data_IF_102781799498
#
_entry.id   IF_102781799498
#
_cell.length_a   1.000
_cell.length_b   1.000
_cell.length_c   1.000
_cell.angle_alpha   90.00
_cell.angle_beta   90.00
_cell.angle_gamma   90.00
#
_symmetry.space_group_name_H-M   'P 1'
#
loop_
_entity.id
_entity.type
_entity.pdbx_description
1 polymer ?
#
# COMPACT_ATOMS: atom_id res chain seq x y z
N UNK A 1 -8.53 26.59 -5.70
CA UNK A 1 -7.37 25.74 -5.24
C UNK A 1 -6.37 26.38 -5.70
N UNK A 2 -4.89 26.66 -5.12
CA UNK A 2 -3.87 27.49 -5.35
C UNK A 2 -3.01 25.89 -5.70
N UNK A 3 -2.75 26.24 -7.42
CA UNK A 3 -1.92 25.27 -7.68
C UNK A 3 -0.50 25.30 -7.03
N UNK A 4 0.18 26.95 -6.69
CA UNK A 4 1.43 26.71 -6.31
C UNK A 4 1.52 26.02 -4.83
N UNK A 5 0.12 26.17 -4.09
CA UNK A 5 0.62 25.27 -2.99
C UNK A 5 1.51 24.44 -2.52
N UNK A 6 2.25 24.05 -1.91
CA UNK A 6 3.05 22.44 -2.04
C UNK A 6 2.15 21.67 -1.50
N UNK A 7 1.28 21.50 -0.96
CA UNK A 7 0.18 21.15 0.42
C UNK A 7 -0.98 19.53 -0.99
N UNK A 8 -0.48 18.60 -0.64
CA UNK A 8 -1.30 17.59 -0.92
C UNK A 8 -1.31 17.30 -2.47
N UNK A 9 -0.91 16.61 -3.56
CA UNK A 9 -0.78 16.74 -4.88
C UNK A 9 -2.51 16.06 -5.09
N UNK A 10 -2.35 15.02 -4.64
CA UNK A 10 -3.73 14.09 -4.74
C UNK A 10 -4.90 15.05 -4.73
N UNK A 11 -4.71 15.98 -4.04
CA UNK A 11 -6.03 16.83 -3.76
C UNK A 11 -6.15 17.44 -5.01
N UNK A 12 -4.84 17.65 -5.20
CA UNK A 12 -4.68 18.55 -6.56
C UNK A 12 -5.07 18.05 -7.80
N UNK A 13 -5.41 17.17 -8.28
CA UNK A 13 -5.70 16.21 -9.12
C UNK A 13 -7.17 16.11 -9.35
N UNK A 14 -7.53 15.50 -7.85
CA UNK A 14 -8.81 14.74 -7.54
C UNK A 14 -10.01 16.22 -7.79
N UNK A 15 -9.23 17.20 -7.29
CA UNK A 15 -10.12 18.55 -7.20
C UNK A 15 -11.10 18.38 -5.40
N UNK A 16 -11.18 17.12 -5.11
CA UNK A 16 -12.07 16.39 -4.04
C UNK A 16 -11.39 16.47 -2.63
N UNK A 17 -12.71 17.82 -1.95
CA UNK A 17 -11.79 17.28 -0.11
C UNK A 17 -11.47 16.35 -0.01
N UNK A 18 -12.47 15.09 0.50
CA UNK A 18 -11.91 13.84 0.66
C UNK A 18 -10.65 13.70 0.58
N UNK A 19 -10.07 13.43 -0.73
CA UNK A 19 -8.50 13.17 -0.56
C UNK A 19 -7.45 14.54 -0.14
N UNK A 20 -7.74 15.39 0.64
CA UNK A 20 -6.99 16.66 1.18
C UNK A 20 -6.49 15.79 2.67
N UNK A 21 -5.68 16.59 2.89
CA UNK A 21 -4.85 15.72 4.53
C UNK A 21 -5.73 16.15 5.73
N UNK A 22 -6.55 17.37 5.38
CA UNK A 22 -7.98 17.13 6.53
C UNK A 22 -9.02 16.10 6.27
N UNK A 23 -9.46 16.25 4.76
CA UNK A 23 -10.74 15.71 4.27
C UNK A 23 -10.24 13.75 5.36
N UNK A 24 -8.80 13.61 4.83
CA UNK A 24 -8.68 12.18 5.52
C UNK A 24 -8.66 12.08 7.00
N UNK A 25 -7.70 13.02 7.11
CA UNK A 25 -7.70 13.00 8.91
C UNK A 25 -9.53 13.03 9.52
N UNK A 26 -10.24 13.95 9.12
CA UNK A 26 -11.79 14.06 9.54
C UNK A 26 -12.09 12.08 9.27
N UNK A 27 -11.92 11.41 8.44
CA UNK A 27 -13.06 10.17 8.25
C UNK A 27 -12.08 9.28 8.86
N UNK A 28 -10.44 9.60 9.42
CA UNK A 28 -9.83 8.45 10.29
C UNK A 28 -10.43 9.21 11.81
N UNK A 29 -10.52 9.92 12.16
CA UNK A 29 -11.10 10.68 13.33
C UNK A 29 -12.67 9.77 13.31
N UNK A 30 -13.54 9.82 12.49
CA UNK A 30 -15.19 9.37 12.25
C UNK A 30 -14.87 8.09 12.56
N UNK A 31 -13.93 7.47 11.51
CA UNK A 31 -13.84 5.94 11.88
C UNK A 31 -13.26 5.54 13.69
N UNK A 32 -12.53 6.00 13.98
CA UNK A 32 -12.62 5.99 15.32
C UNK A 32 -13.37 6.27 16.63
N UNK A 33 -14.00 7.17 16.37
CA UNK A 33 -15.18 7.22 17.30
C UNK A 33 -16.66 6.18 16.45
N UNK A 34 -16.20 5.57 15.16
CA UNK A 34 -17.22 4.49 15.18
C UNK A 34 -16.49 3.20 15.54
N UNK A 35 -15.63 3.43 15.87
CA UNK A 35 -14.86 2.14 16.71
C UNK A 35 -15.20 1.95 18.51
N UNK A 36 -15.12 2.95 18.76
CA UNK A 36 -15.39 3.60 20.61
C UNK A 36 -16.77 3.33 21.11
N UNK A 37 -18.08 3.94 19.81
CA UNK A 37 -19.17 3.61 19.92
C UNK A 37 -18.92 1.81 19.87
N UNK A 38 -18.36 1.11 19.21
CA UNK A 38 -18.55 -0.43 19.39
C UNK A 38 -18.17 -1.26 20.32
N UNK A 39 -17.14 -0.02 20.97
CA UNK A 39 -16.26 -0.80 22.68
C UNK A 39 -14.78 -1.19 22.13
N UNK A 40 -14.64 -0.65 21.00
CA UNK A 40 -13.43 -1.59 20.43
C UNK A 40 -12.53 -0.29 20.35
N UNK A 41 -10.97 -0.43 21.16
CA UNK A 41 -9.94 0.36 21.52
C UNK A 41 -8.83 -0.11 20.16
N UNK A 42 -8.37 0.65 19.39
CA UNK A 42 -7.56 0.64 18.30
C UNK A 42 -6.12 0.43 18.68
N UNK A 43 -5.71 1.04 20.21
CA UNK A 43 -4.59 0.65 20.64
C UNK A 43 -3.98 -1.02 21.25
N UNK A 44 -5.23 -0.88 21.98
CA UNK A 44 -5.20 -1.97 22.31
C UNK A 44 -4.91 -3.16 20.89
N UNK A 45 -6.31 -3.06 20.32
CA UNK A 45 -6.04 -4.02 18.62
C UNK A 45 -4.49 -3.74 18.33
N UNK A 46 -3.57 -3.02 17.70
CA UNK A 46 -2.49 -2.59 17.36
C UNK A 46 -1.87 -3.52 18.17
N UNK A 47 -1.51 -3.37 19.73
CA UNK A 47 -1.07 -4.32 20.85
C UNK A 47 -0.85 -5.73 20.39
N UNK A 48 -1.94 -6.17 20.20
CA UNK A 48 -2.30 -7.26 20.26
C UNK A 48 -2.34 -7.97 18.80
N UNK A 49 -1.70 -7.23 17.74
CA UNK A 49 -1.21 -7.60 16.40
C UNK A 49 -0.34 -8.77 16.68
N UNK A 50 -0.04 -10.09 16.43
CA UNK A 50 0.78 -10.99 16.25
C UNK A 50 1.69 -10.48 15.81
N UNK A 51 2.91 -10.52 15.72
CA UNK A 51 4.08 -10.03 15.48
C UNK A 51 4.91 -11.42 14.43
N UNK A 52 4.06 -12.37 14.50
CA UNK A 52 4.17 -13.69 13.83
C UNK A 52 2.81 -14.35 13.35
N UNK A 53 2.88 -14.59 12.18
CA UNK A 53 1.89 -15.58 11.41
C UNK A 53 0.70 -15.54 11.19
N UNK A 54 0.18 -15.75 9.91
CA UNK A 54 -1.29 -15.83 9.90
C UNK A 54 -1.83 -17.13 9.87
N UNK A 55 -2.37 -16.99 11.32
CA UNK A 55 -3.36 -18.03 11.60
C UNK A 55 -4.23 -18.81 10.58
N UNK A 56 -4.32 -19.86 10.61
CA UNK A 56 -5.57 -20.47 9.23
C UNK A 56 -6.61 -20.27 9.59
N UNK A 57 -7.26 -19.87 11.26
CA UNK A 57 -8.58 -19.07 11.22
C UNK A 57 -8.71 -17.63 10.79
N UNK A 58 -8.00 -16.53 11.05
CA UNK A 58 -7.52 -15.47 10.64
C UNK A 58 -7.91 -15.17 9.43
N UNK A 59 -7.50 -16.56 8.44
CA UNK A 59 -7.54 -16.57 7.50
C UNK A 59 -8.60 -16.81 6.41
N UNK A 60 -9.20 -17.81 7.35
CA UNK A 60 -10.55 -17.96 6.60
C UNK A 60 -11.54 -16.73 7.13
N UNK A 61 -11.00 -16.04 8.31
CA UNK A 61 -12.06 -14.90 8.63
C UNK A 61 -12.51 -13.58 7.62
N UNK A 62 -10.97 -13.87 7.30
CA UNK A 62 -10.44 -12.48 6.42
C UNK A 62 -11.30 -12.67 4.93
N UNK A 63 -11.25 -13.95 4.34
CA UNK A 63 -11.46 -14.38 3.23
C UNK A 63 -13.21 -13.96 3.74
N UNK A 64 -13.55 -14.55 4.12
CA UNK A 64 -15.05 -14.42 4.94
C UNK A 64 -15.27 -12.87 4.58
N UNK A 65 -14.97 -12.14 4.97
CA UNK A 65 -15.11 -10.88 5.32
C UNK A 65 -15.14 -10.15 4.25
N UNK A 66 -13.85 -10.40 3.32
CA UNK A 66 -13.60 -9.97 1.71
C UNK A 66 -14.67 -10.29 1.06
N UNK A 67 -15.29 -11.25 1.25
CA UNK A 67 -16.13 -11.93 0.10
C UNK A 67 -17.71 -11.12 0.57
N UNK A 68 -18.02 -10.96 1.82
CA UNK A 68 -18.94 -10.04 2.22
C UNK A 68 -19.00 -8.74 2.21
N UNK A 69 -17.63 -8.25 2.22
CA UNK A 69 -17.45 -6.61 1.28
C UNK A 69 -17.68 -6.59 0.20
N UNK A 70 -17.51 -7.75 -0.86
CA UNK A 70 -17.98 -7.41 -2.25
C UNK A 70 -19.00 -7.55 -2.41
N UNK A 71 -19.70 -8.20 -1.42
CA UNK A 71 -21.47 -8.44 -2.00
C UNK A 71 -22.30 -7.35 -1.38
N UNK A 72 -21.75 -6.22 -0.83
CA UNK A 72 -21.77 -4.96 -0.98
C UNK A 72 -22.17 -4.68 0.58
N UNK A 73 -22.07 -5.18 1.81
CA UNK A 73 -21.96 -5.31 2.99
C UNK A 73 -21.24 -4.10 3.78
N UNK A 74 -22.31 -2.90 4.06
CA UNK A 74 -22.02 -1.60 4.79
C UNK A 74 -20.73 -1.73 5.56
N UNK A 75 -19.95 -1.29 5.31
CA UNK A 75 -18.54 -0.71 6.30
C UNK A 75 -17.89 0.48 6.35
N UNK A 76 -18.08 1.44 7.04
CA UNK A 76 -16.92 2.78 7.09
C UNK A 76 -15.68 2.42 6.74
N UNK A 77 -15.04 1.57 7.03
CA UNK A 77 -13.51 1.48 7.08
C UNK A 77 -13.66 1.13 5.21
N UNK A 78 -14.43 0.80 4.53
CA UNK A 78 -13.85 0.64 3.03
C UNK A 78 -14.34 2.35 2.56
N UNK A 79 -14.61 3.20 2.90
CA UNK A 79 -14.89 4.68 2.29
C UNK A 79 -13.17 4.82 2.94
N UNK A 80 -12.87 4.81 4.12
CA UNK A 80 -11.44 4.81 4.59
C UNK A 80 -10.04 4.84 3.77
N UNK A 81 -10.65 3.51 3.56
CA UNK A 81 -8.97 2.51 2.82
C UNK A 81 -9.80 3.56 1.50
N UNK A 82 -10.34 3.72 0.83
CA UNK A 82 -10.46 4.54 -0.55
C UNK A 82 -9.71 6.08 -0.66
N UNK A 83 -10.54 6.73 0.29
CA UNK A 83 -9.62 7.82 0.95
C UNK A 83 -8.59 7.51 0.44
N UNK A 84 -7.64 6.82 1.85
CA UNK A 84 -6.17 6.21 2.11
C UNK A 84 -5.28 6.17 1.08
N UNK A 85 -6.02 5.45 0.07
CA UNK A 85 -5.59 4.80 -0.94
C UNK A 85 -4.97 5.61 -2.29
N UNK A 86 -5.50 6.84 -2.74
CA UNK A 86 -4.92 8.28 -3.13
C UNK A 86 -3.86 8.84 -2.58
N UNK A 87 -3.74 8.58 -1.45
CA UNK A 87 -2.37 8.86 -0.55
C UNK A 87 -1.19 8.86 -0.74
N UNK A 88 -0.01 9.58 -1.65
CA UNK A 88 1.14 9.69 -1.94
C UNK A 88 2.40 8.95 -1.18
N UNK A 89 1.84 9.18 0.43
CA UNK A 89 2.39 9.27 1.29
C UNK A 89 4.11 10.14 0.85
N UNK A 90 3.54 11.08 0.39
CA UNK A 90 4.89 12.43 0.19
C UNK A 90 4.98 13.71 1.14
N UNK A 91 4.00 12.99 2.86
CA UNK A 91 4.65 13.92 4.00
C UNK A 91 4.25 15.25 3.74
N UNK A 92 4.03 16.09 2.64
CA UNK A 92 3.93 17.34 2.19
C UNK A 92 3.02 18.07 3.25
N UNK A 93 2.06 17.07 3.77
CA UNK A 93 0.92 17.57 5.27
C UNK A 93 1.66 17.82 6.07
N UNK A 94 2.71 16.97 6.43
CA UNK A 94 3.35 17.18 8.02
C UNK A 94 4.08 18.18 8.19
N UNK A 95 5.05 18.59 7.12
CA UNK A 95 6.09 19.78 6.72
C UNK A 95 5.01 21.16 6.82
N UNK A 96 4.22 20.56 6.21
CA UNK A 96 3.85 22.50 5.92
C UNK A 96 2.30 22.71 7.21
N UNK A 97 1.81 21.30 7.71
CA UNK A 97 1.26 21.91 9.02
C UNK A 97 1.77 22.14 10.27
N UNK A 98 1.28 23.40 11.17
CA UNK A 98 1.57 23.74 11.93
C UNK A 98 1.51 22.60 13.07
N UNK A 99 0.91 21.83 13.03
CA UNK A 99 0.85 20.86 14.49
C UNK A 99 1.53 19.41 13.81
N UNK A 100 1.94 19.47 12.73
CA UNK A 100 2.46 18.37 11.99
C UNK A 100 1.52 17.27 12.17
N UNK A 101 0.36 17.41 11.74
CA UNK A 101 -0.43 15.96 10.95
C UNK A 101 0.48 15.06 9.77
N UNK A 102 0.82 13.85 10.36
CA UNK A 102 1.06 12.51 9.72
C UNK A 102 0.09 12.42 8.96
N UNK A 103 -0.67 12.51 8.20
CA UNK A 103 -1.29 11.50 7.13
C UNK A 103 -0.86 10.50 6.58
N UNK A 104 0.36 10.23 5.78
CA UNK A 104 0.93 9.24 5.75
C UNK A 104 0.93 8.00 7.09
N UNK A 105 1.11 8.50 8.25
CA UNK A 105 1.33 7.66 9.46
C UNK A 105 0.22 6.99 9.77
N UNK A 106 -1.18 7.92 9.24
CA UNK A 106 -2.83 7.64 9.79
C UNK A 106 -2.89 6.26 8.67
N UNK A 107 -2.10 6.85 7.76
CA UNK A 107 -2.85 5.90 6.71
C UNK A 107 -2.20 4.30 6.73
N UNK A 108 -0.91 4.46 6.99
CA UNK A 108 -0.05 2.69 7.72
C UNK A 108 -0.80 2.40 9.07
N UNK A 109 -1.07 3.04 9.87
CA UNK A 109 -2.19 2.12 11.19
C UNK A 109 -3.51 2.18 10.95
N UNK A 110 -3.95 2.87 9.66
CA UNK A 110 -5.19 2.11 9.18
C UNK A 110 -4.90 1.07 8.87
N UNK A 111 -4.30 1.20 7.51
CA UNK A 111 -4.02 -0.01 6.54
C UNK A 111 -3.49 -1.33 7.83
N UNK A 112 -2.83 -1.57 8.91
CA UNK A 112 -2.78 -2.32 9.15
C UNK A 112 -3.77 -3.18 10.14
N UNK A 113 -4.44 -2.04 10.82
CA UNK A 113 -5.87 -2.79 10.99
C UNK A 113 -6.38 -3.20 10.47
N UNK A 114 -7.03 -2.85 9.59
CA UNK A 114 -7.99 -2.84 8.14
C UNK A 114 -7.69 -4.05 8.00
N UNK A 115 -6.57 -4.40 7.48
CA UNK A 115 -5.99 -6.12 7.22
C UNK A 115 -5.98 -7.17 8.13
N UNK A 116 -6.51 -6.92 9.57
CA UNK A 116 -6.35 -7.66 10.44
C UNK A 116 -7.80 -8.46 9.65
N UNK A 117 -8.76 -7.30 9.46
CA UNK A 117 -10.19 -7.97 9.06
C UNK A 117 -10.41 -8.53 7.82
N UNK A 118 -9.40 -8.06 6.43
CA UNK A 118 -9.71 -8.02 5.79
C UNK A 118 -8.37 -8.47 4.93
N UNK A 119 -8.42 -9.20 3.46
CA UNK A 119 -7.53 -9.63 3.03
C UNK A 119 -7.14 -8.94 2.50
N UNK A 120 -5.41 -8.86 2.09
CA UNK A 120 -3.99 -8.09 1.11
C UNK A 120 -4.07 -8.29 0.18
N UNK A 121 -4.86 -7.19 -0.83
CA UNK A 121 -3.97 -7.44 -1.68
C UNK A 121 -2.60 -8.39 -2.14
N UNK A 122 -3.07 -9.33 -3.26
CA UNK A 122 -1.49 -9.86 -3.94
C UNK A 122 -0.09 -8.89 -4.26
N UNK A 123 -0.71 -7.72 -4.80
CA UNK A 123 0.36 -7.04 -5.02
C UNK A 123 1.25 -6.22 -3.96
N UNK A 124 0.63 -6.15 -2.34
CA UNK A 124 1.26 -5.96 -1.54
C UNK A 124 2.14 -6.44 -0.63
N UNK A 125 1.79 -7.96 -1.00
CA UNK A 125 2.12 -8.83 -0.66
C UNK A 125 3.76 -9.36 -1.79
N UNK A 126 3.83 -9.05 -2.76
CA UNK A 126 4.89 -9.13 -3.79
C UNK A 126 5.97 -8.00 -3.99
N UNK A 127 5.09 -6.15 -3.79
CA UNK A 127 5.82 -5.62 -3.19
C UNK A 127 6.67 -5.54 -1.91
N UNK A 128 6.17 -6.19 -0.82
CA UNK A 128 7.01 -6.06 0.55
C UNK A 128 7.97 -7.65 0.06
N UNK A 129 8.09 -8.32 -0.28
CA UNK A 129 8.59 -9.56 -0.78
C UNK A 129 9.67 -8.97 -1.71
N UNK A 130 9.79 -8.15 -2.13
CA UNK A 130 10.56 -8.14 -3.21
C UNK A 130 12.21 -8.37 -2.86
N UNK A 131 12.22 -7.61 -2.01
CA UNK A 131 13.97 -7.93 -1.50
C UNK A 131 14.55 -8.90 -1.33
N UNK A 132 13.30 -10.29 -1.50
CA UNK A 132 13.26 -11.68 -0.59
C UNK A 132 13.58 -12.67 -2.05
N UNK A 133 12.87 -12.25 -2.86
CA UNK A 133 13.19 -12.68 -4.47
C UNK A 133 13.53 -12.37 -5.54
N UNK A 134 13.71 -10.79 -5.52
CA UNK A 134 14.96 -9.75 -6.54
C UNK A 134 16.41 -10.59 -6.28
N UNK A 135 17.47 -11.25 -5.56
CA UNK A 135 18.66 -11.92 -5.83
C UNK A 135 18.55 -13.10 -6.22
N UNK A 136 17.61 -13.96 -6.29
CA UNK A 136 17.25 -14.79 -7.25
C UNK A 136 16.57 -14.87 -8.50
N UNK A 137 16.13 -13.41 -8.47
CA UNK A 137 15.56 -13.30 -10.27
C UNK A 137 16.58 -12.77 -10.72
N UNK A 138 17.86 -11.77 -9.99
CA UNK A 138 19.10 -11.08 -10.48
C UNK A 138 19.87 -12.43 -10.95
N UNK A 139 19.88 -13.96 -10.85
CA UNK A 139 20.54 -14.47 -11.21
C UNK A 139 20.33 -14.54 -12.68
N UNK A 140 19.22 -14.91 -13.22
CA UNK A 140 18.84 -15.09 -14.30
C UNK A 140 17.96 -13.91 -15.20
N UNK A 141 18.63 -12.51 -15.41
CA UNK A 141 17.78 -11.59 -15.76
C UNK A 141 17.54 -11.37 -16.57
N UNK A 142 17.94 -12.24 -18.01
CA UNK A 142 17.62 -11.96 -19.61
C UNK A 142 16.39 -13.03 -19.85
N UNK A 143 16.37 -14.37 -18.94
CA UNK A 143 15.02 -14.62 -18.66
C UNK A 143 13.91 -14.30 -17.93
N UNK A 144 14.12 -13.97 -16.38
CA UNK A 144 13.62 -13.33 -16.29
C UNK A 144 12.10 -12.16 -16.89
N UNK A 145 13.61 -11.19 -17.63
CA UNK A 145 12.78 -10.44 -18.35
C UNK A 145 12.05 -10.57 -19.80
N UNK A 146 12.56 -11.53 -20.66
CA UNK A 146 11.94 -12.06 -21.58
C UNK A 146 10.57 -12.75 -21.00
N UNK A 147 9.97 -13.30 -19.78
CA UNK A 147 8.77 -13.85 -19.43
C UNK A 147 8.20 -12.62 -19.19
N UNK A 148 8.38 -11.50 -18.24
CA UNK A 148 7.72 -10.15 -17.67
C UNK A 148 7.27 -9.64 -19.29
N UNK A 149 8.70 -10.06 -20.02
CA UNK A 149 7.29 -9.12 -21.66
C UNK A 149 6.58 -9.72 -22.12
N UNK A 150 6.30 -10.78 -22.05
CA UNK A 150 5.26 -11.56 -22.75
C UNK A 150 4.23 -11.09 -22.94
N UNK A 151 3.02 -10.72 -23.66
CA UNK A 151 1.77 -10.06 -23.57
C UNK A 151 1.03 -10.53 -22.75
N UNK A 152 0.77 -12.16 -22.67
CA UNK A 152 -0.22 -12.77 -22.09
C UNK A 152 0.20 -12.53 -20.23
N UNK A 153 1.95 -12.39 -19.72
CA UNK A 153 2.25 -12.15 -18.53
C UNK A 153 1.48 -10.66 -17.93
N UNK A 154 1.68 -9.88 -19.13
CA UNK A 154 1.63 -8.63 -18.76
C UNK A 154 0.25 -8.43 -18.68
N UNK A 155 -0.95 -8.96 -19.19
CA UNK A 155 -2.08 -8.93 -19.21
C UNK A 155 -2.81 -9.59 -18.12
N UNK A 156 -2.14 -10.60 -17.63
CA UNK A 156 -2.52 -11.26 -16.36
C UNK A 156 -2.16 -10.74 -15.36
N UNK A 157 -0.85 -10.10 -15.86
CA UNK A 157 -0.29 -9.20 -14.17
C UNK A 157 -1.27 -7.94 -14.04
N UNK A 158 -1.56 -7.60 -15.28
CA UNK A 158 -2.61 -5.81 -15.49
C UNK A 158 -4.15 -6.74 -14.37
N UNK A 159 -4.41 -7.58 -15.06
CA UNK A 159 -6.33 -7.86 -14.69
C UNK A 159 -6.18 -8.72 -13.28
N UNK A 160 -5.11 -9.27 -12.63
CA UNK A 160 -5.15 -10.30 -11.61
C UNK A 160 -4.36 -9.62 -10.43
N UNK A 161 -3.31 -9.02 -10.61
CA UNK A 161 -2.57 -8.46 -9.47
C UNK A 161 -2.42 -6.89 -9.40
N UNK A 162 -3.26 -6.56 -10.45
CA UNK A 162 -3.07 -4.88 -11.00
C UNK A 162 -1.85 -3.91 -10.64
N UNK A 163 -0.66 -4.74 -11.44
CA UNK A 163 0.52 -4.77 -11.39
C UNK A 163 0.99 -3.63 -13.33
N UNK A 164 0.88 -2.77 -13.79
CA UNK A 164 1.23 -2.58 -14.60
C UNK A 164 2.72 -1.74 -14.85
N UNK A 165 3.53 -2.70 -16.24
CA UNK A 165 4.33 -2.06 -16.23
C UNK A 165 5.50 -2.44 -14.98
N UNK A 166 5.51 -4.23 -14.83
CA UNK A 166 6.87 -4.66 -14.14
C UNK A 166 8.07 -4.26 -14.51
N UNK A 167 9.08 -3.34 -14.21
CA UNK A 167 10.60 -3.12 -14.08
C UNK A 167 11.52 -3.86 -14.55
N UNK A 168 12.05 -4.35 -15.65
CA UNK A 168 12.68 -4.99 -16.20
C UNK A 168 14.20 -4.61 -15.11
N UNK A 169 14.77 -6.15 -15.09
CA UNK A 169 15.84 -6.25 -14.11
C UNK A 169 17.09 -6.03 -15.46
N UNK A 170 18.13 -4.93 -14.97
CA UNK A 170 19.77 -4.62 -15.87
C UNK A 170 20.41 -5.52 -16.01
N UNK A 171 20.78 -5.48 -17.06
CA UNK A 171 21.64 -6.26 -17.51
C UNK A 171 22.98 -5.50 -18.12
N UNK A 172 24.35 -5.77 -17.67
CA UNK A 172 24.65 -5.98 -16.75
C UNK A 172 23.84 -5.56 -15.23
N UNK A 173 24.16 -6.21 -14.93
CA UNK A 173 23.91 -6.25 -13.02
C UNK A 173 24.45 -4.91 -12.83
N UNK A 174 23.67 -3.79 -11.74
CA UNK A 174 24.83 -2.83 -10.90
C UNK A 174 25.86 -3.43 -10.13
N UNK A 175 26.24 -4.80 -9.57
CA UNK A 175 27.61 -5.32 -8.93
C UNK A 175 28.09 -5.33 -9.92
N UNK A 176 28.03 -6.29 -11.38
CA UNK A 176 28.81 -6.47 -12.11
C UNK A 176 29.53 -4.99 -13.06
N UNK A 177 28.27 -4.21 -13.00
CA UNK A 177 28.91 -2.99 -13.41
C UNK A 177 30.00 -2.36 -12.63
N UNK A 178 29.88 -2.21 -11.34
CA UNK A 178 31.12 -1.60 -10.48
C UNK A 178 32.44 -2.35 -10.16
N UNK A 179 32.34 -3.82 -10.53
CA UNK A 179 33.47 -4.58 -10.64
C UNK A 179 33.90 -4.47 -11.88
N UNK A 180 33.52 -3.72 -13.07
CA UNK A 180 34.19 -3.67 -14.10
C UNK A 180 34.77 -1.95 -14.07
N UNK A 181 34.07 -1.42 -13.50
CA UNK A 181 34.49 0.01 -13.04
C UNK A 181 36.10 0.04 -11.89
N UNK A 182 36.01 -0.97 -11.19
CA UNK A 182 37.04 -0.90 -10.41
C UNK A 182 38.72 -2.20 -10.63
N UNK A 183 38.28 -2.76 -11.82
CA UNK A 183 39.10 -3.29 -12.30
C UNK A 183 39.69 -2.13 -14.03
N UNK A 184 39.09 -1.20 -14.20
CA UNK A 184 39.59 -0.35 -15.19
C UNK A 184 40.19 1.29 -14.17
N UNK A 185 40.63 1.34 -13.28
CA UNK A 185 41.52 1.96 -12.57
C UNK A 185 42.48 1.53 -11.38
#
# INVERSE_FOLDING_TARGET
FDARSPMCPSMKITQNRIHSPKGRATLVREWLRLLADRGVDPLKLEQELPESGVSLRTLIARTRNSWHANKGEYDFSHEVKEAMSGCLACKACSTQCPIKIDVPEFRSRFLQLYHTRYLRPLRDHLVATVESYAPLMARAPKTFNFFINQPLVRKLSEKHIGMVDLPLLSVPSLQQQMVGHRSAN
#
